data_IF_591265212552
#
_entry.id   IF_591265212552
#
_cell.length_a   1.000
_cell.length_b   1.000
_cell.length_c   1.000
_cell.angle_alpha   90.00
_cell.angle_beta   90.00
_cell.angle_gamma   90.00
#
_symmetry.space_group_name_H-M   'P 1'
#
loop_
_entity.id
_entity.type
_entity.pdbx_description
1 polymer ?
#
# COMPACT_ATOMS: atom_id res chain seq x y z
N UNK A 1 -26.33 4.47 3.25
CA UNK A 1 -25.51 3.77 4.97
C UNK A 1 -25.60 2.02 4.76
N UNK A 2 -26.75 1.47 4.80
CA UNK A 2 -26.80 -0.08 4.43
C UNK A 2 -25.87 -0.51 3.85
N UNK A 3 -25.83 -0.32 2.12
CA UNK A 3 -24.89 -0.88 1.20
C UNK A 3 -23.63 -0.25 1.38
N UNK A 4 -22.89 0.35 2.24
CA UNK A 4 -21.44 1.04 2.40
C UNK A 4 -21.15 -0.50 3.38
N UNK A 5 -22.10 -0.69 4.34
CA UNK A 5 -21.56 -1.81 4.97
C UNK A 5 -21.55 -3.22 4.70
N UNK A 6 -22.11 -3.39 4.17
CA UNK A 6 -22.11 -4.46 2.61
C UNK A 6 -21.30 -4.72 1.66
N UNK A 7 -20.84 -3.60 1.64
CA UNK A 7 -19.90 -3.40 0.75
C UNK A 7 -18.57 -3.51 1.13
N UNK A 8 -18.58 -3.11 2.23
CA UNK A 8 -17.46 -3.17 3.68
C UNK A 8 -17.22 -4.69 3.91
N UNK A 9 -18.45 -5.03 4.18
CA UNK A 9 -18.36 -6.41 4.97
C UNK A 9 -18.00 -7.63 3.66
N UNK A 10 -18.59 -7.70 2.46
CA UNK A 10 -18.25 -8.11 1.31
C UNK A 10 -16.63 -8.38 0.99
N UNK A 11 -15.86 -6.82 1.18
CA UNK A 11 -14.56 -6.61 0.86
C UNK A 11 -13.33 -7.35 2.15
N UNK A 12 -13.78 -7.12 3.26
CA UNK A 12 -13.13 -7.37 4.48
C UNK A 12 -13.33 -9.23 4.43
N UNK A 13 -14.53 -9.63 4.05
CA UNK A 13 -14.57 -10.95 3.71
C UNK A 13 -13.74 -11.70 2.80
N UNK A 14 -13.22 -11.22 2.26
CA UNK A 14 -12.28 -11.76 0.52
C UNK A 14 -10.85 -10.98 1.49
N UNK A 15 -10.31 -10.11 1.87
CA UNK A 15 -9.16 -9.28 2.27
C UNK A 15 -8.59 -10.45 3.34
N UNK A 16 -9.69 -10.03 4.16
CA UNK A 16 -9.15 -10.77 6.04
C UNK A 16 -8.43 -12.00 5.90
N UNK A 17 -9.12 -12.87 5.02
CA UNK A 17 -8.28 -13.93 5.17
C UNK A 17 -7.00 -14.03 4.99
N UNK A 18 -6.36 -13.43 3.87
CA UNK A 18 -4.85 -12.88 3.37
C UNK A 18 -3.96 -12.85 5.09
N UNK A 19 -4.43 -11.94 5.59
CA UNK A 19 -3.92 -11.29 6.85
C UNK A 19 -3.89 -12.59 8.45
N UNK A 20 -4.36 -13.70 8.05
CA UNK A 20 -4.77 -14.73 8.95
C UNK A 20 -3.93 -16.31 8.47
N UNK A 21 -3.84 -16.18 7.38
CA UNK A 21 -3.21 -17.11 6.32
C UNK A 21 -2.04 -18.09 6.85
N UNK A 22 -1.12 -18.88 6.11
CA UNK A 22 0.41 -19.08 6.37
C UNK A 22 1.43 -17.84 6.50
N UNK A 23 0.88 -17.00 5.54
CA UNK A 23 1.46 -16.21 5.11
C UNK A 23 1.36 -14.62 5.90
N UNK A 24 0.69 -15.01 7.28
CA UNK A 24 0.13 -13.77 7.76
C UNK A 24 1.28 -13.02 7.94
N UNK A 25 2.66 -13.56 8.86
CA UNK A 25 3.74 -12.66 9.28
C UNK A 25 3.89 -11.97 8.25
N UNK A 26 4.39 -12.43 7.10
CA UNK A 26 4.74 -11.69 5.72
C UNK A 26 3.99 -10.51 5.24
N UNK A 27 2.29 -10.81 5.37
CA UNK A 27 1.73 -9.68 4.99
C UNK A 27 1.13 -8.37 5.98
N UNK A 28 1.76 -9.08 7.48
CA UNK A 28 1.64 -8.03 8.61
C UNK A 28 2.98 -7.36 8.41
N UNK A 29 4.33 -7.69 7.78
CA UNK A 29 5.55 -7.17 7.96
C UNK A 29 5.33 -6.12 6.28
N UNK A 30 4.66 -6.30 5.52
CA UNK A 30 4.70 -5.72 4.47
C UNK A 30 3.84 -4.65 4.66
N UNK A 31 2.53 -4.73 5.40
CA UNK A 31 1.59 -3.76 5.72
C UNK A 31 2.18 -2.78 6.64
N UNK A 32 3.06 -3.14 7.83
CA UNK A 32 3.51 -2.48 8.60
C UNK A 32 4.65 -1.66 7.96
N UNK A 33 5.01 -2.32 7.06
CA UNK A 33 6.38 -1.06 6.06
C UNK A 33 5.45 -0.28 5.31
N UNK A 34 4.80 -0.31 4.91
CA UNK A 34 3.74 0.75 4.03
C UNK A 34 3.66 1.70 5.16
N UNK A 35 3.03 1.33 6.38
CA UNK A 35 2.18 2.57 7.13
C UNK A 35 3.60 3.29 7.38
N UNK A 36 4.85 2.54 7.88
CA UNK A 36 5.84 3.37 8.34
C UNK A 36 6.08 4.16 7.30
N UNK A 37 6.36 3.52 5.82
CA UNK A 37 7.28 4.15 4.55
C UNK A 37 6.01 5.63 4.55
N UNK A 38 4.45 5.61 4.74
CA UNK A 38 4.14 6.33 4.66
C UNK A 38 4.02 7.67 5.29
N UNK A 39 4.03 7.26 6.78
CA UNK A 39 4.63 8.32 8.10
C UNK A 39 6.30 9.07 7.57
N UNK A 40 6.86 7.96 6.83
CA UNK A 40 8.21 8.66 6.73
C UNK A 40 7.86 9.97 5.38
N UNK A 41 7.25 9.74 4.84
CA UNK A 41 7.09 10.73 3.42
C UNK A 41 6.10 11.87 3.95
N UNK A 42 4.80 11.80 4.84
CA UNK A 42 4.73 12.44 5.57
C UNK A 42 5.85 13.33 6.54
N UNK A 43 6.66 12.91 7.48
CA UNK A 43 7.34 13.84 8.05
C UNK A 43 8.25 14.20 6.75
N UNK A 44 8.84 13.57 5.57
CA UNK A 44 9.46 14.75 5.28
C UNK A 44 8.74 16.05 4.53
N UNK A 45 7.40 15.58 4.06
CA UNK A 45 6.22 16.74 3.73
C UNK A 45 6.59 17.83 4.76
N UNK A 46 6.44 17.62 6.47
CA UNK A 46 6.31 18.64 7.18
C UNK A 46 7.99 19.09 7.08
N UNK A 47 8.75 18.37 7.17
CA UNK A 47 10.08 18.78 7.27
C UNK A 47 10.59 19.70 6.23
N UNK A 48 9.72 19.87 5.53
CA UNK A 48 10.43 20.24 3.93
C UNK A 48 9.67 21.61 4.08
N UNK A 49 8.18 22.18 4.88
CA UNK A 49 7.82 23.04 5.04
C UNK A 49 8.87 23.83 6.28
N UNK A 50 9.31 23.37 6.94
CA UNK A 50 9.55 24.16 8.32
C UNK A 50 11.12 24.66 7.67
N UNK A 51 11.58 23.58 6.48
CA UNK A 51 12.71 23.89 5.92
C UNK A 51 12.82 25.20 5.10
N UNK A 52 11.74 25.55 4.31
CA UNK A 52 10.85 26.60 3.14
C UNK A 52 11.14 27.63 4.28
N UNK A 53 10.27 27.79 5.38
CA UNK A 53 10.33 28.89 6.31
C UNK A 53 12.11 29.58 6.47
N UNK A 54 12.71 28.50 7.09
CA UNK A 54 14.21 28.62 7.37
C UNK A 54 14.86 29.01 6.07
N UNK A 55 15.12 28.64 5.32
CA UNK A 55 16.02 28.81 4.39
C UNK A 55 15.53 30.80 3.73
N UNK A 56 14.28 30.70 3.83
CA UNK A 56 13.61 32.29 3.30
C UNK A 56 14.16 32.62 4.37
N UNK A 57 14.41 33.02 6.22
CA UNK A 57 15.13 33.57 6.86
C UNK A 57 16.46 34.11 6.93
N UNK A 58 16.90 33.42 6.51
CA UNK A 58 18.45 33.07 6.08
C UNK A 58 19.13 33.91 4.90
N UNK A 59 17.87 34.14 3.94
CA UNK A 59 17.85 34.86 2.77
C UNK A 59 18.01 36.49 3.38
N UNK A 60 16.66 36.63 3.96
CA UNK A 60 16.45 37.70 4.43
C UNK A 60 17.24 38.71 5.17
N UNK A 61 17.83 37.80 6.34
CA UNK A 61 19.36 38.32 6.89
C UNK A 61 20.38 38.34 6.63
N UNK A 62 20.23 37.73 5.07
CA UNK A 62 21.79 38.11 4.39
C UNK A 62 23.11 37.06 5.18
N UNK A 63 22.74 35.94 6.06
CA UNK A 63 23.46 35.16 7.05
C UNK A 63 24.15 33.80 5.78
N UNK A 64 25.06 33.84 5.83
CA UNK A 64 25.48 32.95 4.75
C UNK A 64 26.23 31.62 5.47
N UNK A 65 26.06 31.58 6.39
CA UNK A 65 26.67 30.23 7.37
C UNK A 65 25.19 29.78 7.59
N UNK A 66 23.39 30.08 7.53
CA UNK A 66 22.52 30.04 7.76
C UNK A 66 21.84 29.60 6.30
N UNK A 67 22.30 30.21 5.16
CA UNK A 67 21.65 29.57 3.84
C UNK A 67 22.41 28.61 3.45
N UNK A 68 23.82 28.12 3.69
CA UNK A 68 24.32 26.90 3.38
C UNK A 68 24.54 25.84 3.98
N UNK A 69 24.07 26.15 5.76
CA UNK A 69 23.32 24.86 6.69
C UNK A 69 22.09 24.75 5.76
N UNK A 70 20.96 25.38 5.31
CA UNK A 70 19.72 25.40 4.95
C UNK A 70 19.93 24.37 3.50
N UNK A 71 21.08 24.51 2.57
CA UNK A 71 21.08 23.38 1.18
C UNK A 71 21.63 22.41 1.83
N UNK A 72 22.47 21.71 2.82
CA UNK A 72 22.96 20.86 3.30
C UNK A 72 21.11 20.15 4.01
N UNK A 73 20.45 21.05 4.37
CA UNK A 73 19.42 20.04 4.73
C UNK A 73 18.43 19.84 4.01
N UNK A 74 18.64 20.71 3.16
CA UNK A 74 17.50 20.01 1.54
C UNK A 74 18.21 18.96 0.97
N UNK A 75 19.34 19.25 1.14
CA UNK A 75 20.03 17.36 0.52
C UNK A 75 19.62 16.14 1.22
N UNK A 76 19.90 16.40 2.49
CA UNK A 76 19.29 15.40 3.19
C UNK A 76 17.67 15.16 3.14
N UNK A 77 16.65 16.25 3.46
CA UNK A 77 15.49 16.17 2.81
C UNK A 77 15.29 15.47 1.31
N UNK A 78 15.81 15.66 0.33
CA UNK A 78 15.40 15.01 -0.43
C UNK A 78 15.85 13.48 -0.95
N UNK A 79 17.17 13.45 0.03
CA UNK A 79 17.41 12.22 0.06
C UNK A 79 16.70 11.01 0.83
N UNK A 80 15.88 11.63 1.90
CA UNK A 80 14.78 11.12 2.67
C UNK A 80 14.11 10.75 1.98
N UNK A 81 13.27 11.70 1.52
CA UNK A 81 12.16 11.92 0.45
C UNK A 81 12.04 10.34 -0.60
N UNK A 82 13.23 10.76 -0.92
CA UNK A 82 13.61 9.75 -1.78
C UNK A 82 13.32 8.34 -1.50
N UNK A 83 14.12 7.79 -0.61
CA UNK A 83 14.34 6.33 0.29
C UNK A 83 12.90 6.10 0.69
N UNK A 84 12.36 7.00 0.82
CA UNK A 84 10.45 6.71 1.80
C UNK A 84 9.64 6.64 0.72
N UNK A 85 9.98 7.59 -0.19
CA UNK A 85 9.34 6.54 -1.37
C UNK A 85 9.23 5.25 -2.04
N UNK A 86 10.43 5.37 -1.80
CA UNK A 86 10.51 4.17 -2.90
C UNK A 86 10.40 3.02 -2.03
N UNK A 87 10.43 3.24 -0.21
CA UNK A 87 10.38 2.02 0.28
C UNK A 87 8.85 2.11 0.24
N UNK A 88 7.85 3.05 -0.19
CA UNK A 88 6.14 3.33 0.00
C UNK A 88 5.89 2.32 -1.40
N UNK A 89 6.33 2.52 -1.98
CA UNK A 89 6.28 2.22 -3.33
C UNK A 89 6.54 0.65 -3.45
N UNK A 90 7.80 -0.13 -2.91
CA UNK A 90 8.30 -1.25 -2.59
C UNK A 90 7.22 -2.55 -2.08
N UNK A 91 7.00 -1.31 -0.74
CA UNK A 91 6.49 -2.29 0.26
C UNK A 91 4.97 -2.24 0.04
N UNK A 92 4.33 -1.58 -0.92
CA UNK A 92 3.05 -1.49 -1.72
C UNK A 92 2.83 -2.84 -2.69
N UNK A 93 3.99 -2.57 -3.64
CA UNK A 93 3.53 -3.67 -4.53
C UNK A 93 4.08 -4.63 -4.32
N UNK A 94 4.78 -5.08 -2.84
CA UNK A 94 5.00 -6.14 -2.76
C UNK A 94 3.80 -6.99 -1.78
N UNK A 95 3.08 -5.77 -1.17
CA UNK A 95 2.21 -6.45 -0.69
C UNK A 95 0.68 -6.70 -1.55
N UNK A 96 0.49 -5.55 -2.65
CA UNK A 96 -0.11 -5.90 -3.22
C UNK A 96 0.02 -7.68 -4.35
N UNK A 97 1.10 -7.34 -4.92
CA UNK A 97 1.49 -8.32 -5.83
C UNK A 97 1.32 -10.13 -4.99
N UNK A 98 1.21 -9.75 -3.52
CA UNK A 98 1.95 -11.29 -2.71
C UNK A 98 0.20 -11.35 -2.35
N UNK A 99 -0.55 -10.38 -2.22
CA UNK A 99 -1.76 -10.65 -1.88
C UNK A 99 -2.71 -10.93 -2.83
N UNK A 100 -2.44 -10.27 -4.45
CA UNK A 100 -3.36 -11.01 -5.46
C UNK A 100 -3.24 -12.29 -5.98
N UNK A 101 -1.35 -12.88 -5.66
CA UNK A 101 -1.29 -14.24 -5.65
C UNK A 101 -1.86 -15.22 -5.06
N UNK A 102 -1.91 -14.73 -3.66
CA UNK A 102 -2.72 -15.54 -2.67
C UNK A 102 -4.14 -15.67 -2.75
N UNK A 103 -4.70 -14.79 -3.40
CA UNK A 103 -6.53 -14.34 -3.78
C UNK A 103 -6.62 -15.48 -4.84
N UNK A 104 -6.03 -15.48 -5.85
CA UNK A 104 -5.59 -16.11 -7.17
C UNK A 104 -5.99 -17.68 -6.89
N UNK A 105 -4.87 -18.12 -6.26
CA UNK A 105 -4.18 -19.38 -5.81
C UNK A 105 -5.68 -20.05 -4.99
N UNK A 106 -6.22 -19.16 -3.97
CA UNK A 106 -7.57 -19.59 -3.05
C UNK A 106 -9.08 -19.91 -3.85
N UNK A 107 -8.89 -18.56 -4.66
CA UNK A 107 -9.90 -18.68 -5.95
C UNK A 107 -10.02 -20.02 -6.61
N UNK A 108 -9.17 -20.41 -7.44
CA UNK A 108 -8.60 -21.31 -8.58
C UNK A 108 -9.14 -22.49 -7.83
N UNK A 109 -8.57 -22.51 -6.62
CA UNK A 109 -8.55 -24.25 -5.97
C UNK A 109 -9.99 -24.12 -4.81
N UNK A 110 -10.36 -23.45 -5.28
CA UNK A 110 -12.28 -23.14 -4.43
C UNK A 110 -12.92 -23.48 -5.93
N UNK A 111 -12.87 -23.44 -7.01
CA UNK A 111 -12.95 -23.38 -8.36
C UNK A 111 -12.86 -24.62 -9.00
N UNK A 112 -11.84 -25.29 -9.03
CA UNK A 112 -11.90 -26.62 -9.22
C UNK A 112 -12.03 -28.21 -8.85
N UNK A 113 -11.70 -27.32 -6.93
CA UNK A 113 -12.76 -28.51 -6.12
C UNK A 113 -13.94 -29.17 -6.43
N UNK A 114 -14.39 -30.32 -5.94
CA UNK A 114 -15.41 -31.27 -6.43
C UNK A 114 -16.37 -31.10 -7.76
N UNK A 115 -15.13 -30.87 -8.68
CA UNK A 115 -15.52 -30.58 -9.62
C UNK A 115 -16.71 -29.09 -10.17
N UNK A 116 -16.79 -28.43 -8.92
CA UNK A 116 -17.42 -27.14 -9.66
C UNK A 116 -17.46 -26.64 -10.18
N UNK A 117 -16.13 -26.45 -11.28
CA UNK A 117 -16.84 -25.64 -12.10
C UNK A 117 -17.77 -26.79 -13.43
N UNK A 118 -17.28 -27.49 -13.35
CA UNK A 118 -18.73 -28.66 -14.43
C UNK A 118 -20.18 -28.54 -13.77
N UNK A 119 -19.97 -28.77 -12.18
CA UNK A 119 -21.63 -28.45 -11.88
C UNK A 119 -22.10 -26.82 -11.97
N UNK A 120 -21.25 -25.71 -12.12
CA UNK A 120 -21.78 -24.60 -12.30
C UNK A 120 -22.00 -24.67 -13.66
N UNK A 121 -21.72 -24.81 -14.80
CA UNK A 121 -21.69 -25.06 -16.06
C UNK A 121 -22.92 -25.89 -15.88
N UNK A 122 -23.57 -26.19 -15.56
CA UNK A 122 -25.13 -27.59 -16.11
C UNK A 122 -26.14 -27.15 -14.97
N UNK A 123 -25.71 -26.39 -13.33
CA UNK A 123 -26.70 -26.43 -12.68
C UNK A 123 -26.62 -24.68 -12.78
N UNK A 124 -26.20 -23.80 -12.90
CA UNK A 124 -26.08 -22.53 -12.33
C UNK A 124 -26.25 -21.58 -13.45
N UNK A 125 -27.31 -20.92 -13.41
CA UNK A 125 -27.55 -19.57 -14.46
C UNK A 125 -27.17 -18.58 -14.36
N UNK A 126 -26.92 -17.83 -13.24
CA UNK A 126 -26.46 -17.01 -12.56
C UNK A 126 -24.87 -16.11 -12.28
N UNK A 127 -24.30 -16.89 -13.34
CA UNK A 127 -22.54 -16.00 -13.10
C UNK A 127 -21.75 -16.18 -14.43
N UNK A 128 -22.20 -15.42 -14.75
CA UNK A 128 -21.34 -15.38 -16.06
C UNK A 128 -19.68 -15.10 -16.11
N UNK A 129 -18.83 -15.37 -17.09
CA UNK A 129 -17.59 -15.11 -16.87
C UNK A 129 -16.89 -15.50 -15.62
N UNK A 130 -17.15 -16.90 -14.96
CA UNK A 130 -16.21 -16.56 -14.09
C UNK A 130 -14.86 -16.52 -14.11
N UNK A 131 -14.00 -16.80 -15.34
CA UNK A 131 -12.92 -16.91 -15.95
C UNK A 131 -12.45 -15.59 -15.83
N UNK A 132 -13.29 -14.50 -15.72
CA UNK A 132 -12.63 -13.12 -16.18
C UNK A 132 -12.83 -12.55 -14.53
N UNK A 133 -13.20 -13.50 -13.96
CA UNK A 133 -13.89 -12.97 -12.32
C UNK A 133 -12.01 -13.00 -11.10
N UNK A 134 -11.22 -13.92 -11.77
CA UNK A 134 -10.11 -14.87 -10.98
C UNK A 134 -8.66 -14.51 -10.82
#
# INVERSE_FOLDING_TARGET
>A
MKQAFEVLRTFLALAAPYFRSEEKWRARSLLLGVIVAEFGVVYALVAFNHWNAYFFNAIQDRDWEDFRYALFLLAGIVLWTAVATVAQFYFGQSLIMNWRRWMTAQFVNRWMADGRHYKMRVLGHDVDNTHLRI
#
